data_IF_654758326255
#
_entry.id   IF_654758326255
#
_cell.length_a   1.000
_cell.length_b   1.000
_cell.length_c   1.000
_cell.angle_alpha   90.00
_cell.angle_beta   90.00
_cell.angle_gamma   90.00
#
_symmetry.space_group_name_H-M   'P 1'
#
loop_
_entity.id
_entity.type
_entity.pdbx_description
1 polymer ?
#
# COMPACT_ATOMS: atom_id res chain seq x y z
N UNK A 1 2.08 -25.51 1.03
CA UNK A 1 3.29 -24.81 0.78
C UNK A 1 3.02 -23.98 -0.45
N UNK A 2 3.38 -23.11 0.17
CA UNK A 2 3.38 -21.27 -0.27
C UNK A 2 4.53 -20.86 -0.63
N UNK A 3 5.08 -20.94 -2.40
CA UNK A 3 6.17 -20.53 -3.02
C UNK A 3 6.43 -18.84 -2.51
N UNK A 4 7.35 -17.99 -2.52
CA UNK A 4 7.93 -16.80 -2.80
C UNK A 4 8.64 -17.08 -3.43
N UNK A 5 8.81 -15.54 -4.24
CA UNK A 5 10.09 -15.68 -5.10
C UNK A 5 10.58 -14.18 -4.79
N UNK A 6 11.99 -14.70 -4.46
CA UNK A 6 12.67 -13.28 -4.30
C UNK A 6 13.53 -12.91 -5.44
N UNK A 7 13.81 -11.97 -6.13
CA UNK A 7 14.66 -11.86 -7.17
C UNK A 7 14.95 -9.89 -7.22
N UNK A 8 16.65 -10.02 -7.60
CA UNK A 8 16.93 -8.69 -7.05
C UNK A 8 17.59 -8.60 -8.34
N UNK A 9 17.62 -7.04 -9.08
CA UNK A 9 18.31 -6.28 -10.35
C UNK A 9 19.69 -6.01 -9.97
N UNK A 10 20.46 -5.89 -10.91
CA UNK A 10 21.55 -5.09 -10.57
C UNK A 10 21.75 -4.15 -11.59
N UNK A 11 20.87 -3.59 -12.56
CA UNK A 11 20.41 -2.47 -12.85
C UNK A 11 19.41 -1.77 -12.84
N UNK A 12 19.55 -0.57 -13.15
CA UNK A 12 19.08 0.91 -12.78
C UNK A 12 17.28 1.61 -13.57
N UNK A 13 17.62 0.45 -14.77
CA UNK A 13 16.75 1.06 -16.07
C UNK A 13 15.55 0.13 -16.28
N UNK A 14 14.65 0.58 -16.56
CA UNK A 14 13.35 0.03 -16.77
C UNK A 14 13.52 -1.18 -17.46
N UNK A 15 13.94 -1.06 -18.57
CA UNK A 15 13.96 -2.83 -19.79
C UNK A 15 14.00 -3.86 -18.39
N UNK A 16 15.38 -3.57 -17.72
CA UNK A 16 15.46 -4.45 -16.56
C UNK A 16 14.76 -4.92 -15.51
N UNK A 17 14.28 -3.81 -15.07
CA UNK A 17 13.09 -4.17 -14.10
C UNK A 17 12.22 -4.45 -14.77
N UNK A 18 11.43 -4.11 -15.47
CA UNK A 18 10.57 -5.31 -16.34
C UNK A 18 10.50 -6.42 -16.61
N UNK A 19 12.16 -6.89 -17.23
CA UNK A 19 12.37 -8.36 -17.23
C UNK A 19 12.43 -8.67 -15.74
N UNK A 20 13.04 -8.58 -14.58
CA UNK A 20 12.65 -8.90 -13.62
C UNK A 20 11.05 -9.08 -12.87
N UNK A 21 10.17 -7.86 -13.52
CA UNK A 21 8.99 -8.24 -13.00
C UNK A 21 8.59 -9.11 -14.04
N UNK A 22 8.42 -9.38 -15.26
CA UNK A 22 8.10 -10.67 -15.73
C UNK A 22 8.56 -12.03 -15.02
N UNK A 23 9.34 -11.99 -15.01
CA UNK A 23 10.59 -13.25 -14.20
C UNK A 23 9.77 -13.62 -12.74
N UNK A 24 9.40 -12.94 -12.04
CA UNK A 24 8.86 -13.01 -10.85
C UNK A 24 7.77 -13.36 -10.42
N UNK A 25 6.88 -12.59 -11.97
CA UNK A 25 5.31 -13.31 -11.50
C UNK A 25 4.97 -14.56 -12.21
N UNK A 26 6.29 -14.92 -13.13
CA UNK A 26 6.06 -15.97 -14.16
C UNK A 26 6.31 -17.31 -13.10
N UNK A 27 7.67 -17.00 -12.12
CA UNK A 27 8.17 -18.01 -11.51
C UNK A 27 7.26 -18.24 -10.14
N UNK A 28 6.21 -17.36 -9.88
CA UNK A 28 5.75 -16.76 -8.52
C UNK A 28 4.46 -17.76 -8.92
N UNK A 29 4.00 -18.13 -9.89
CA UNK A 29 3.13 -18.75 -10.64
C UNK A 29 1.65 -17.77 -10.86
N UNK A 30 1.99 -16.67 -10.97
CA UNK A 30 0.66 -15.59 -11.59
C UNK A 30 -0.60 -15.88 -12.21
N UNK A 31 0.00 -16.62 -13.49
CA UNK A 31 -0.79 -16.70 -14.52
C UNK A 31 -1.20 -17.92 -14.37
N UNK A 32 -0.74 -18.79 -13.83
CA UNK A 32 -1.40 -20.23 -13.11
C UNK A 32 -2.63 -20.06 -12.32
N UNK A 33 -2.51 -18.74 -11.13
CA UNK A 33 -3.78 -18.51 -10.27
C UNK A 33 -4.34 -17.82 -11.27
N UNK A 34 -3.91 -16.82 -12.11
CA UNK A 34 -5.27 -15.98 -12.85
C UNK A 34 -6.17 -16.77 -14.17
N UNK A 35 -5.54 -17.92 -14.35
CA UNK A 35 -6.18 -18.75 -15.70
C UNK A 35 -6.84 -19.20 -14.85
N UNK A 36 -6.66 -20.42 -13.58
CA UNK A 36 -7.33 -21.15 -12.46
C UNK A 36 -8.78 -20.03 -11.84
N UNK A 37 -8.66 -19.03 -11.60
CA UNK A 37 -9.67 -18.24 -11.13
C UNK A 37 -10.98 -17.67 -12.14
N UNK A 38 -9.94 -17.77 -13.54
CA UNK A 38 -10.77 -17.53 -14.53
C UNK A 38 -11.49 -18.26 -14.98
N UNK A 39 -10.65 -19.96 -15.10
CA UNK A 39 -11.75 -20.96 -15.63
C UNK A 39 -13.42 -21.49 -14.17
N UNK A 40 -12.51 -20.85 -13.48
CA UNK A 40 -13.45 -21.08 -12.15
C UNK A 40 -15.07 -20.04 -12.19
N UNK A 41 -14.98 -18.64 -12.89
CA UNK A 41 -15.59 -17.66 -12.80
C UNK A 41 -17.02 -18.26 -13.53
N UNK A 42 -16.52 -18.62 -14.89
CA UNK A 42 -17.34 -19.25 -16.22
C UNK A 42 -17.63 -17.33 -17.15
N UNK A 43 -17.07 -16.37 -16.56
CA UNK A 43 -17.41 -15.17 -17.42
C UNK A 43 -16.22 -15.22 -18.56
N UNK A 44 -16.47 -14.37 -19.63
CA UNK A 44 -15.44 -14.15 -20.84
C UNK A 44 -14.43 -13.40 -20.14
N UNK A 45 -13.10 -12.99 -20.75
CA UNK A 45 -12.11 -12.40 -20.82
C UNK A 45 -12.31 -10.79 -20.77
N UNK A 46 -13.15 -10.46 -20.65
CA UNK A 46 -13.78 -9.10 -21.04
C UNK A 46 -14.84 -8.59 -19.85
N UNK A 47 -15.67 -9.75 -19.68
CA UNK A 47 -16.44 -9.43 -18.37
C UNK A 47 -15.49 -9.87 -16.86
N UNK A 48 -14.92 -10.71 -17.34
CA UNK A 48 -13.41 -10.86 -15.59
C UNK A 48 -12.80 -9.89 -15.20
N UNK A 49 -13.35 -9.16 -14.07
CA UNK A 49 -12.58 -8.30 -13.71
C UNK A 49 -11.56 -8.26 -12.82
N UNK A 50 -10.65 -7.56 -12.85
CA UNK A 50 -9.01 -7.43 -12.66
C UNK A 50 -8.75 -6.33 -11.32
N UNK A 51 -8.95 -6.48 -10.64
CA UNK A 51 -8.36 -5.32 -9.61
C UNK A 51 -6.69 -4.99 -9.05
N UNK A 52 -6.51 -4.08 -9.24
CA UNK A 52 -4.81 -3.85 -9.33
C UNK A 52 -4.75 -2.69 -8.19
N UNK A 53 -4.28 -3.40 -6.68
CA UNK A 53 -4.03 -2.32 -5.77
C UNK A 53 -2.72 -1.92 -5.58
N UNK A 54 -2.08 -0.28 -6.06
CA UNK A 54 -0.92 -0.20 -5.86
C UNK A 54 -0.87 0.42 -4.52
N UNK A 55 0.15 0.65 -3.57
CA UNK A 55 0.49 1.74 -2.79
C UNK A 55 0.86 3.22 -3.44
N UNK A 56 -0.16 3.92 -3.43
CA UNK A 56 -0.50 5.31 -4.11
C UNK A 56 -0.55 6.24 -3.28
N UNK A 57 -1.58 6.50 -2.53
CA UNK A 57 -2.13 7.76 -1.90
C UNK A 57 -1.40 8.69 -0.79
N UNK A 58 -0.41 7.52 -0.34
CA UNK A 58 0.97 8.50 0.64
C UNK A 58 1.77 9.24 -0.74
N UNK A 59 1.61 9.26 -1.46
CA UNK A 59 2.42 10.24 -2.21
C UNK A 59 2.41 11.66 -2.02
N UNK A 60 3.74 12.00 -1.57
CA UNK A 60 3.54 13.48 -1.43
C UNK A 60 4.55 14.46 -1.98
N UNK A 61 5.49 14.12 -2.65
CA UNK A 61 6.19 14.74 -3.15
C UNK A 61 6.73 14.42 -4.46
N UNK A 62 6.58 15.08 -6.08
CA UNK A 62 7.08 14.52 -7.32
C UNK A 62 7.82 14.05 -7.52
N UNK A 63 9.49 14.76 -6.08
CA UNK A 63 10.42 14.18 -6.53
C UNK A 63 10.68 12.89 -5.90
N UNK A 64 9.93 12.38 -4.73
CA UNK A 64 10.20 11.07 -3.83
C UNK A 64 9.37 10.00 -4.40
N UNK A 65 9.53 9.16 -5.30
CA UNK A 65 8.51 7.72 -5.62
C UNK A 65 8.68 6.80 -4.49
N UNK A 66 9.55 6.86 -3.63
CA UNK A 66 10.29 5.72 -3.08
C UNK A 66 9.22 5.53 -2.14
N UNK A 67 8.35 6.16 -1.60
CA UNK A 67 7.17 6.21 -0.69
C UNK A 67 5.40 5.37 -1.83
N UNK A 68 5.96 4.91 -3.08
CA UNK A 68 5.08 4.79 -3.77
C UNK A 68 5.23 3.45 -4.74
N UNK A 69 4.06 2.43 -4.97
CA UNK A 69 4.64 1.46 -5.79
C UNK A 69 4.78 1.99 -7.38
N UNK A 70 6.31 1.90 -7.93
CA UNK A 70 6.72 2.46 -9.24
C UNK A 70 5.69 2.54 -10.42
N UNK A 71 5.34 3.28 -10.92
CA UNK A 71 3.41 3.44 -12.18
C UNK A 71 4.11 2.80 -13.05
N UNK A 72 5.55 2.64 -13.75
CA UNK A 72 6.08 2.27 -14.56
C UNK A 72 5.78 0.43 -14.56
N UNK A 73 6.08 -0.04 -13.07
CA UNK A 73 6.05 -1.24 -12.73
C UNK A 73 4.65 -1.84 -13.32
N UNK A 74 3.74 -1.25 -12.56
CA UNK A 74 1.95 -1.50 -12.59
C UNK A 74 1.58 -1.66 -13.77
N UNK A 75 2.14 -0.19 -14.86
CA UNK A 75 1.25 -0.48 -16.13
C UNK A 75 1.55 -1.46 -16.68
N UNK A 76 3.17 -1.66 -16.43
CA UNK A 76 3.81 -2.98 -17.51
C UNK A 76 3.36 -4.25 -16.83
N UNK A 77 2.76 -4.32 -16.03
CA UNK A 77 2.18 -5.59 -15.07
C UNK A 77 0.45 -5.41 -16.16
N UNK A 78 -0.15 -4.41 -15.87
CA UNK A 78 -1.57 -4.44 -16.61
C UNK A 78 -1.04 -4.31 -17.96
N UNK A 79 0.02 -3.78 -18.70
CA UNK A 79 -0.07 -4.55 -20.15
C UNK A 79 -0.17 -6.05 -20.33
N UNK A 80 0.78 -6.46 -19.40
CA UNK A 80 1.28 -8.26 -19.74
C UNK A 80 -0.44 -8.81 -19.61
N UNK A 81 -1.07 -8.15 -18.95
CA UNK A 81 -2.52 -8.78 -18.15
C UNK A 81 -3.26 -8.67 -19.97
N UNK A 82 -3.23 -7.29 -19.96
CA UNK A 82 -4.02 -6.98 -21.65
C UNK A 82 -3.27 -7.71 -22.48
N UNK A 83 -2.11 -8.25 -22.71
CA UNK A 83 -1.77 -8.76 -23.83
C UNK A 83 -2.11 -10.61 -23.58
N UNK A 84 -3.00 -10.59 -23.08
CA UNK A 84 -3.75 -12.00 -22.84
C UNK A 84 -5.27 -12.22 -23.04
N UNK A 85 -5.14 -10.68 -23.31
CA UNK A 85 -7.22 -10.96 -23.38
C UNK A 85 -7.85 -10.12 -22.39
N UNK A 86 -7.21 -10.12 -20.98
CA UNK A 86 -8.20 -9.48 -20.42
C UNK A 86 -8.32 -7.85 -20.00
N UNK A 87 -9.51 -7.52 -20.38
CA UNK A 87 -9.74 -5.85 -20.96
C UNK A 87 -10.64 -5.04 -19.72
N UNK A 88 -10.70 -5.82 -18.74
CA UNK A 88 -11.67 -5.32 -17.39
C UNK A 88 -10.95 -5.41 -16.22
N UNK A 89 -9.94 -4.25 -16.89
CA UNK A 89 -8.55 -3.87 -15.83
C UNK A 89 -8.92 -2.64 -14.82
N UNK A 90 -9.45 -2.92 -13.51
CA UNK A 90 -9.65 -1.49 -12.78
C UNK A 90 -7.64 -1.63 -12.30
N UNK A 91 -7.28 0.14 -11.62
CA UNK A 91 -6.23 0.63 -10.88
C UNK A 91 -7.25 1.08 -9.81
N UNK A 92 -7.14 0.11 -8.49
CA UNK A 92 -8.50 0.47 -7.32
C UNK A 92 -7.42 1.81 -6.49
N UNK A 93 -7.81 2.54 -6.10
CA UNK A 93 -7.19 3.33 -4.04
C UNK A 93 -8.69 4.01 -4.34
N UNK A 94 -8.67 4.33 -2.63
CA UNK A 94 -8.87 5.36 -1.82
C UNK A 94 -9.12 6.09 -1.24
N UNK A 95 -9.22 7.51 -1.33
CA UNK A 95 -8.94 8.69 -0.60
C UNK A 95 -8.33 8.54 1.09
N UNK A 96 -7.35 9.69 1.31
CA UNK A 96 -6.96 9.63 2.63
C UNK A 96 -6.96 10.82 2.96
N UNK A 97 -6.81 11.22 4.38
CA UNK A 97 -6.75 12.22 5.22
C UNK A 97 -6.60 13.62 4.92
N UNK A 98 -5.24 13.60 4.15
CA UNK A 98 -4.71 14.83 2.88
C UNK A 98 -5.67 15.33 2.69
N UNK A 99 -6.53 14.53 1.72
CA UNK A 99 -7.82 15.25 1.17
C UNK A 99 -9.07 16.41 2.03
N UNK A 100 -8.40 16.43 3.58
CA UNK A 100 -8.89 17.42 4.13
C UNK A 100 -8.18 18.81 4.22
N UNK A 101 -6.94 18.79 3.94
CA UNK A 101 -5.84 19.74 3.86
C UNK A 101 -5.92 20.36 2.27
N UNK A 102 -5.45 19.57 1.47
CA UNK A 102 -4.58 19.79 0.05
C UNK A 102 -6.39 19.66 -0.43
N UNK A 103 -6.19 20.36 -1.57
CA UNK A 103 -7.00 19.74 -3.08
C UNK A 103 -6.30 19.03 -4.09
N UNK A 104 -6.44 18.60 -4.97
CA UNK A 104 -6.12 17.73 -6.05
C UNK A 104 -5.11 16.01 -5.01
N UNK A 105 -6.55 15.97 -4.43
CA UNK A 105 -5.74 14.20 -3.55
C UNK A 105 -6.87 13.36 -3.97
N UNK A 106 -8.22 13.53 -4.93
CA UNK A 106 -8.50 12.41 -5.32
C UNK A 106 -7.85 11.53 -5.72
N UNK A 107 -8.51 9.91 -6.13
CA UNK A 107 -7.54 8.78 -6.56
C UNK A 107 -6.29 9.43 -8.32
N UNK A 108 -7.74 10.00 -8.88
CA UNK A 108 -7.15 10.41 -10.28
C UNK A 108 -5.57 11.04 -10.35
N UNK A 109 -6.35 12.52 -9.59
CA UNK A 109 -4.97 13.70 -9.22
C UNK A 109 -3.58 13.27 -8.96
N UNK A 110 -3.88 12.30 -7.49
CA UNK A 110 -2.55 11.82 -7.61
C UNK A 110 -2.31 11.10 -8.16
N UNK A 111 -2.59 10.07 -8.98
CA UNK A 111 -1.94 9.20 -10.18
C UNK A 111 -1.81 9.99 -10.63
N UNK A 112 -2.05 11.23 -11.48
CA UNK A 112 -1.54 12.05 -12.25
C UNK A 112 -0.47 12.58 -12.07
N UNK A 113 -0.17 13.01 -10.81
CA UNK A 113 0.79 13.74 -10.51
C UNK A 113 2.20 12.48 -10.27
N UNK A 114 1.52 11.02 -9.70
CA UNK A 114 2.65 10.35 -10.17
C UNK A 114 3.10 9.72 -11.10
N UNK A 115 2.54 10.02 -11.71
CA UNK A 115 3.05 9.92 -13.52
C UNK A 115 2.44 8.35 -14.37
N UNK A 116 0.89 7.96 -13.65
CA UNK A 116 -0.07 7.15 -14.36
C UNK A 116 -0.56 7.65 -15.29
N UNK A 117 -0.10 6.75 -16.76
CA UNK A 117 -1.47 7.05 -17.56
C UNK A 117 -2.60 7.22 -17.62
N UNK A 118 -3.30 8.43 -17.03
CA UNK A 118 -5.21 8.58 -16.69
C UNK A 118 -5.82 8.06 -17.66
N UNK A 119 -5.23 8.46 -19.14
CA UNK A 119 -6.07 8.31 -19.96
C UNK A 119 -5.83 7.18 -20.96
N UNK A 120 -5.36 5.90 -20.74
CA UNK A 120 -4.79 4.42 -20.99
C UNK A 120 -6.33 4.23 -21.09
N UNK A 121 -6.71 2.92 -22.09
CA UNK A 121 -7.40 2.30 -22.74
C UNK A 121 -7.20 0.73 -22.57
N UNK A 122 -6.07 0.55 -21.78
CA UNK A 122 -5.87 -0.54 -21.24
C UNK A 122 -6.24 -0.51 -19.44
N UNK A 123 -6.94 0.23 -18.75
CA UNK A 123 -7.40 -0.02 -17.51
C UNK A 123 -7.72 1.21 -17.41
N UNK A 124 -8.69 1.58 -16.07
CA UNK A 124 -9.37 2.48 -15.28
C UNK A 124 -8.83 2.49 -13.97
N UNK A 125 -9.29 3.65 -13.56
CA UNK A 125 -8.64 4.46 -12.48
C UNK A 125 -9.83 4.70 -11.74
N UNK A 126 -10.09 3.83 -10.31
CA UNK A 126 -11.29 3.77 -9.79
C UNK A 126 -10.90 4.33 -8.83
N UNK A 127 -11.72 5.68 -8.18
CA UNK A 127 -11.41 6.40 -6.76
C UNK A 127 -12.34 5.07 -5.82
N UNK A 128 -12.14 4.43 -4.66
CA UNK A 128 -12.76 3.56 -4.15
C UNK A 128 -13.75 4.07 -2.96
N UNK A 129 -13.48 5.49 -2.67
CA UNK A 129 -14.34 6.67 -1.62
C UNK A 129 -15.42 6.87 -2.57
N UNK A 130 -15.22 6.72 -3.82
CA UNK A 130 -16.59 7.23 -4.96
C UNK A 130 -17.14 6.40 -5.65
N UNK A 131 -16.67 5.46 -5.17
CA UNK A 131 -16.66 3.70 -6.16
C UNK A 131 -17.74 2.92 -4.21
N UNK A 132 -18.55 3.40 -3.84
CA UNK A 132 -18.99 2.87 -2.45
C UNK A 132 -20.13 2.49 -2.65
N UNK A 133 -20.58 0.99 -1.95
CA UNK A 133 -22.09 0.54 -2.46
C UNK A 133 -21.80 -0.17 -0.60
N UNK A 134 -23.30 -0.02 0.22
CA UNK A 134 -23.05 -0.46 1.51
C UNK A 134 -23.12 -2.58 1.55
N UNK A 135 -22.54 -2.78 2.40
CA UNK A 135 -22.28 -4.49 2.28
C UNK A 135 -22.10 -4.84 3.95
N UNK A 136 -22.56 -6.09 3.65
CA UNK A 136 -23.05 -6.33 4.95
C UNK A 136 -21.62 -7.82 5.35
N UNK A 137 -20.83 -7.25 6.38
CA UNK A 137 -19.79 -8.07 6.68
C UNK A 137 -19.69 -8.64 7.66
N UNK A 138 -19.76 -10.32 7.50
CA UNK A 138 -20.22 -11.58 8.33
C UNK A 138 -19.52 -11.84 9.66
N UNK A 139 -20.22 -11.76 10.15
CA UNK A 139 -20.16 -12.20 11.72
C UNK A 139 -19.19 -13.70 10.93
N UNK A 140 -18.23 -14.47 12.06
CA UNK A 140 -18.05 -15.79 12.65
C UNK A 140 -17.95 -16.86 13.28
N UNK A 141 -18.08 -17.43 13.60
CA UNK A 141 -18.57 -18.37 15.07
C UNK A 141 -17.29 -17.87 16.11
N UNK A 142 -15.98 -17.44 15.54
CA UNK A 142 -15.03 -17.01 16.52
C UNK A 142 -15.07 -15.25 16.54
N UNK A 143 -15.50 -14.48 15.78
CA UNK A 143 -15.32 -13.30 15.70
C UNK A 143 -16.40 -12.68 14.70
N UNK A 144 -16.64 -11.36 16.01
CA UNK A 144 -17.79 -10.49 15.38
C UNK A 144 -16.99 -9.38 14.51
N UNK A 145 -17.75 -9.12 13.91
CA UNK A 145 -17.39 -7.92 12.76
C UNK A 145 -17.49 -6.98 13.06
N UNK A 146 -16.47 -6.13 13.31
CA UNK A 146 -16.07 -4.77 13.27
C UNK A 146 -16.75 -3.99 12.50
N UNK A 147 -16.80 -3.99 11.16
CA UNK A 147 -17.78 -3.29 10.24
C UNK A 147 -19.11 -3.45 10.22
N UNK A 148 -19.66 -4.62 10.58
CA UNK A 148 -21.17 -4.95 10.61
C UNK A 148 -21.90 -4.36 9.04
N UNK A 149 -22.95 -3.96 9.09
CA UNK A 149 -23.64 -3.13 7.77
C UNK A 149 -22.80 -1.86 7.67
N UNK A 150 -21.69 -1.69 6.39
CA UNK A 150 -20.55 -0.69 6.11
C UNK A 150 -20.71 -0.67 4.76
N UNK A 151 -19.50 0.57 4.59
CA UNK A 151 -18.98 0.83 2.87
C UNK A 151 -18.15 0.08 2.50
N UNK A 152 -18.33 -0.42 1.11
CA UNK A 152 -17.59 -1.25 0.58
C UNK A 152 -17.43 -0.65 -1.06
N UNK A 153 -15.34 -0.58 -1.29
CA UNK A 153 -15.96 -0.01 -2.82
C UNK A 153 -16.17 -1.07 -4.14
N UNK A 154 -17.26 -1.04 -4.56
CA UNK A 154 -18.06 -2.19 -5.22
C UNK A 154 -17.08 -2.61 -6.40
N UNK A 155 -16.02 -1.67 -7.39
CA UNK A 155 -14.94 -2.04 -8.19
C UNK A 155 -14.08 -3.64 -7.31
N UNK A 156 -13.41 -3.16 -6.27
CA UNK A 156 -12.81 -4.02 -5.18
C UNK A 156 -13.85 -4.94 -4.96
N UNK A 157 -15.04 -5.12 -4.50
CA UNK A 157 -16.28 -6.21 -4.10
C UNK A 157 -16.18 -6.85 -4.92
N UNK A 158 -16.56 -6.56 -6.32
CA UNK A 158 -17.44 -7.25 -7.43
C UNK A 158 -15.58 -7.79 -8.08
N UNK A 159 -14.99 -7.90 -7.99
CA UNK A 159 -13.41 -8.12 -8.72
C UNK A 159 -13.26 -9.53 -8.28
N UNK A 160 -12.77 -10.46 -9.84
CA UNK A 160 -12.74 -11.70 -9.75
C UNK A 160 -11.49 -12.13 -9.67
N UNK A 161 -10.51 -11.25 -9.88
CA UNK A 161 -8.94 -11.95 -9.41
C UNK A 161 -8.63 -10.00 -8.95
N UNK A 162 -7.84 -9.99 -7.86
CA UNK A 162 -7.12 -9.36 -6.83
C UNK A 162 -5.91 -8.98 -6.94
N UNK A 163 -5.11 -7.84 -6.97
CA UNK A 163 -3.64 -8.03 -6.81
C UNK A 163 -3.55 -6.74 -5.52
N UNK A 164 -2.39 -7.11 -4.80
CA UNK A 164 -1.63 -6.39 -4.06
C UNK A 164 -0.54 -6.25 -4.65
N UNK A 165 -0.26 -4.67 -5.01
CA UNK A 165 1.14 -4.58 -5.43
C UNK A 165 1.73 -3.27 -4.73
N UNK A 166 2.49 -3.77 -3.68
CA UNK A 166 2.46 -3.18 -2.34
C UNK A 166 4.11 -2.05 -2.98
N UNK A 167 4.70 -1.30 -2.27
CA UNK A 167 5.99 -1.01 -2.02
C UNK A 167 6.54 -1.25 -0.78
N UNK A 168 7.97 -1.60 -0.81
CA UNK A 168 8.73 -1.97 0.58
C UNK A 168 8.94 -0.83 0.83
N UNK A 169 8.60 -0.76 2.28
CA UNK A 169 8.50 0.36 3.11
C UNK A 169 8.39 0.28 5.10
N UNK A 170 9.18 0.67 5.31
CA UNK A 170 8.95 0.82 7.01
C UNK A 170 7.60 1.43 7.32
N UNK A 171 6.59 1.51 8.54
CA UNK A 171 5.85 2.27 8.71
C UNK A 171 5.71 2.54 10.47
N UNK A 172 5.79 3.17 11.07
CA UNK A 172 5.90 3.87 12.72
C UNK A 172 4.85 3.04 13.47
N UNK A 173 3.75 2.49 13.23
CA UNK A 173 3.14 1.60 14.09
C UNK A 173 3.25 0.22 14.11
N UNK A 174 4.09 -0.37 12.70
CA UNK A 174 4.00 -1.78 12.64
C UNK A 174 5.19 -2.46 12.06
N UNK A 175 6.05 -1.26 12.18
CA UNK A 175 7.59 -1.57 11.91
C UNK A 175 7.82 -1.50 10.40
N UNK A 176 6.81 -1.95 9.37
CA UNK A 176 6.69 -1.99 8.12
C UNK A 176 5.18 -2.45 7.25
N UNK A 177 4.98 -1.86 6.45
CA UNK A 177 3.71 -2.02 5.10
C UNK A 177 4.30 -2.81 4.22
N UNK A 178 3.25 -4.22 4.01
CA UNK A 178 3.68 -4.34 2.15
C UNK A 178 1.97 -4.68 1.93
N UNK A 179 1.80 -5.86 1.26
CA UNK A 179 1.12 -6.32 0.70
C UNK A 179 -0.63 -6.45 2.09
N UNK A 180 -0.48 -7.15 2.88
CA UNK A 180 -1.58 -7.20 3.65
C UNK A 180 -1.61 -5.33 3.83
N UNK A 181 -1.41 -4.71 4.52
CA UNK A 181 -1.58 -3.10 5.30
C UNK A 181 -2.06 -2.27 4.03
N UNK A 182 -1.51 -3.05 2.92
CA UNK A 182 -1.40 -2.08 1.12
C UNK A 182 -3.53 -1.71 1.29
N UNK A 183 -4.14 -3.59 1.62
CA UNK A 183 -5.44 -3.50 1.31
C UNK A 183 -6.38 -2.63 2.28
N UNK A 184 -5.50 -2.07 3.32
CA UNK A 184 -6.02 -0.84 4.03
C UNK A 184 -6.38 0.37 3.05
N UNK A 185 -5.68 0.14 1.65
CA UNK A 185 -6.26 1.63 0.74
C UNK A 185 -7.32 1.21 0.14
N UNK A 186 -8.42 -0.04 0.42
CA UNK A 186 -9.41 -0.07 -0.36
C UNK A 186 -10.23 0.30 0.79
N UNK A 187 -10.84 0.78 2.06
CA UNK A 187 -11.81 1.28 3.05
C UNK A 187 -11.68 2.70 2.26
N UNK A 188 -13.11 2.76 2.07
CA UNK A 188 -13.83 3.76 1.30
C UNK A 188 -13.85 4.94 1.97
N UNK A 189 -13.54 5.24 3.60
CA UNK A 189 -13.90 6.72 4.29
C UNK A 189 -12.48 7.43 3.68
N UNK A 190 -12.82 8.55 3.59
CA UNK A 190 -11.46 9.69 3.34
C UNK A 190 -10.93 9.93 4.30
N UNK A 191 -11.38 10.24 5.22
CA UNK A 191 -11.08 10.71 6.81
C UNK A 191 -10.88 9.21 7.59
N UNK A 192 -9.67 8.11 7.18
CA UNK A 192 -8.96 6.86 7.49
C UNK A 192 -8.83 7.40 8.93
N UNK A 193 -7.77 8.52 9.57
CA UNK A 193 -7.66 8.87 11.06
C UNK A 193 -8.97 8.66 11.71
N UNK A 194 -10.01 9.54 11.35
CA UNK A 194 -11.32 9.46 12.42
C UNK A 194 -11.77 7.54 12.71
N UNK A 195 -11.85 7.41 11.12
CA UNK A 195 -12.72 6.23 10.69
C UNK A 195 -12.23 4.77 11.52
N UNK A 196 -11.11 4.77 11.42
CA UNK A 196 -10.74 3.74 11.40
C UNK A 196 -9.32 4.11 12.82
N UNK A 197 -8.73 4.60 12.54
CA UNK A 197 -7.58 4.79 13.81
C UNK A 197 -8.30 5.36 14.92
N UNK A 198 -9.24 6.17 15.46
CA UNK A 198 -9.75 6.16 16.44
C UNK A 198 -11.16 5.51 16.48
N UNK A 199 -12.39 5.13 15.94
CA UNK A 199 -13.38 4.74 15.90
C UNK A 199 -13.07 3.00 15.65
N UNK A 200 -12.04 2.90 15.16
CA UNK A 200 -11.90 0.89 14.92
C UNK A 200 -10.62 0.53 15.06
N UNK A 201 -9.96 -0.07 14.74
CA UNK A 201 -8.71 -0.85 14.54
C UNK A 201 -8.52 -0.84 13.14
N UNK A 202 -7.54 -0.71 12.78
CA UNK A 202 -6.77 -0.40 11.08
C UNK A 202 -6.41 -2.13 10.48
N UNK A 203 -6.12 -2.45 11.80
CA UNK A 203 -5.66 -4.27 11.44
C UNK A 203 -6.41 -5.15 11.54
N UNK A 204 -7.48 -4.88 12.53
CA UNK A 204 -8.89 -5.77 11.83
C UNK A 204 -9.95 -5.72 10.94
N UNK A 205 -10.03 -4.27 10.44
CA UNK A 205 -10.93 -3.62 9.66
C UNK A 205 -10.03 -4.34 8.11
N UNK A 206 -8.47 -4.53 8.10
CA UNK A 206 -7.86 -4.46 7.06
C UNK A 206 -8.48 -6.15 6.75
N UNK A 207 -7.90 -6.71 7.96
CA UNK A 207 -8.23 -8.76 7.68
C UNK A 207 -9.49 -9.04 7.58
N UNK A 208 -10.54 -8.34 7.99
CA UNK A 208 -12.15 -8.68 7.43
C UNK A 208 -12.33 -7.98 6.12
N UNK A 209 -11.94 -7.16 5.63
CA UNK A 209 -11.53 -6.97 4.34
C UNK A 209 -10.90 -7.88 3.46
N UNK A 210 -9.62 -8.47 3.62
CA UNK A 210 -9.26 -9.76 3.03
C UNK A 210 -9.97 -10.74 3.24
N UNK A 211 -10.73 -10.75 4.39
CA UNK A 211 -11.51 -12.19 5.06
C UNK A 211 -12.55 -12.81 3.99
N UNK A 212 -13.38 -11.06 3.71
CA UNK A 212 -14.56 -11.13 3.08
C UNK A 212 -14.53 -10.64 0.91
N UNK A 213 -13.73 -10.33 1.07
CA UNK A 213 -12.55 -9.79 -0.42
C UNK A 213 -11.06 -10.74 -0.73
N UNK A 214 -10.98 -12.23 -0.84
CA UNK A 214 -9.76 -12.33 -1.08
C UNK A 214 -8.97 -11.97 -1.85
N UNK A 215 -7.95 -11.46 -1.87
CA UNK A 215 -6.52 -11.32 -2.15
C UNK A 215 -5.76 -12.08 -2.86
N UNK A 216 -5.48 -12.74 -4.49
CA UNK A 216 -5.11 -13.58 -5.09
C UNK A 216 -3.75 -13.61 -5.46
N UNK A 217 -2.85 -12.51 -5.48
CA UNK A 217 -1.71 -12.42 -5.94
C UNK A 217 -1.12 -11.24 -5.03
N UNK A 218 -0.10 -11.39 -4.38
CA UNK A 218 0.73 -10.13 -3.97
C UNK A 218 2.24 -10.17 -4.71
N UNK A 219 2.62 -8.35 -4.79
CA UNK A 219 3.72 -7.91 -5.21
C UNK A 219 4.15 -7.14 -4.33
N UNK A 220 6.10 -7.16 -4.20
CA UNK A 220 6.14 -6.09 -3.43
C UNK A 220 7.53 -5.36 -4.20
N UNK A 221 7.00 -4.23 -4.55
CA UNK A 221 8.12 -3.69 -5.00
C UNK A 221 9.35 -3.04 -3.90
N UNK A 222 10.36 -3.56 -3.92
CA UNK A 222 11.88 -3.11 -3.19
C UNK A 222 12.70 -2.19 -4.35
N UNK A 223 12.63 -2.26 -5.60
CA UNK A 223 13.62 -1.38 -6.51
C UNK A 223 14.22 -0.38 -5.47
N UNK A 224 13.35 0.70 -5.47
CA UNK A 224 13.56 1.55 -4.23
C UNK A 224 12.50 1.99 -3.40
N UNK A 225 13.45 1.39 -1.81
CA UNK A 225 12.34 1.39 -0.71
C UNK A 225 12.44 2.37 0.11
N UNK A 226 11.71 2.65 1.16
CA UNK A 226 11.36 3.69 1.89
C UNK A 226 11.65 3.37 3.41
N UNK A 227 13.12 3.18 4.58
CA UNK A 227 13.17 2.62 5.46
C UNK A 227 13.26 3.97 5.98
N UNK A 228 13.30 3.46 7.68
CA UNK A 228 13.71 4.42 8.44
C UNK A 228 12.08 4.89 9.19
N UNK A 229 12.45 5.55 10.13
CA UNK A 229 10.85 6.21 10.81
C UNK A 229 10.28 7.34 9.86
N UNK A 230 10.28 7.53 9.08
CA UNK A 230 9.77 8.38 8.02
C UNK A 230 9.12 7.64 6.30
N UNK A 231 9.89 6.13 6.14
CA UNK A 231 9.58 5.27 5.23
C UNK A 231 8.15 5.66 5.14
N UNK A 232 7.19 5.59 5.49
CA UNK A 232 5.70 5.99 4.93
C UNK A 232 5.06 7.42 4.46
N UNK A 233 6.00 8.24 4.85
CA UNK A 233 5.60 9.82 4.44
C UNK A 233 6.96 10.36 3.39
N UNK A 234 8.00 10.24 3.91
CA UNK A 234 8.85 10.67 3.10
C UNK A 234 10.39 9.60 3.32
N UNK A 235 10.99 9.54 1.86
CA UNK A 235 12.83 9.29 2.32
C UNK A 235 13.54 9.84 1.29
N UNK A 236 14.22 10.54 1.84
CA UNK A 236 15.25 11.83 1.35
C UNK A 236 16.55 11.20 0.71
N UNK A 237 16.84 9.97 1.05
CA UNK A 237 18.13 8.97 0.96
C UNK A 237 17.56 7.35 0.32
N UNK A 238 16.32 7.12 -0.59
CA UNK A 238 15.94 5.99 -0.15
C UNK A 238 16.70 4.47 -0.48
N UNK A 239 16.59 3.33 -0.13
CA UNK A 239 16.79 2.81 -0.21
C UNK A 239 17.11 1.74 -1.63
N UNK A 240 17.97 1.58 -1.85
CA UNK A 240 17.88 0.97 -3.49
C UNK A 240 18.40 -1.09 -2.95
N UNK A 241 17.09 -1.25 -2.66
CA UNK A 241 16.86 -2.97 -2.36
C UNK A 241 17.00 -3.64 -3.31
N UNK A 242 16.71 -3.12 -4.32
CA UNK A 242 16.59 -3.81 -6.28
C UNK A 242 16.41 -5.31 -6.15
N UNK A 243 15.07 -4.88 -5.17
CA UNK A 243 13.91 -6.01 -4.71
C UNK A 243 12.75 -6.33 -5.37
N UNK A 244 11.63 -7.47 -6.04
CA UNK A 244 10.71 -7.64 -6.31
C UNK A 244 10.49 -9.06 -5.53
N UNK A 245 9.27 -9.37 -4.68
CA UNK A 245 9.01 -9.92 -3.69
C UNK A 245 7.62 -10.29 -4.70
N UNK A 246 7.16 -11.82 -4.58
CA UNK A 246 5.73 -12.44 -5.21
C UNK A 246 5.76 -13.44 -4.27
N UNK A 247 4.25 -14.07 -4.77
CA UNK A 247 3.41 -14.98 -4.48
C UNK A 247 2.35 -14.95 -4.14
N UNK A 248 1.43 -16.10 -4.62
CA UNK A 248 -0.29 -16.17 -4.11
C UNK A 248 -0.71 -15.73 -2.95
N UNK A 249 -0.20 -16.27 -2.08
CA UNK A 249 -0.45 -16.16 -0.29
C UNK A 249 0.19 -14.69 0.22
N UNK A 250 -0.75 -13.63 0.44
CA UNK A 250 -0.10 -12.31 0.97
C UNK A 250 0.32 -13.04 2.19
N UNK A 251 0.14 -13.45 2.70
CA UNK A 251 0.76 -13.60 3.89
C UNK A 251 2.22 -13.81 4.41
N UNK A 252 2.52 -15.17 3.35
CA UNK A 252 3.14 -15.92 2.84
C UNK A 252 4.64 -14.69 2.36
N UNK A 253 4.11 -13.74 1.50
CA UNK A 253 5.14 -12.54 0.87
C UNK A 253 4.80 -11.16 1.96
N UNK A 254 4.06 -11.06 2.92
CA UNK A 254 4.60 -9.90 4.18
C UNK A 254 5.62 -10.84 5.19
N UNK A 255 5.61 -12.34 4.80
CA UNK A 255 6.47 -12.79 6.27
C UNK A 255 7.63 -12.87 5.66
N UNK A 256 7.65 -13.07 4.38
CA UNK A 256 9.38 -12.98 3.79
C UNK A 256 10.14 -11.59 3.69
N UNK A 257 9.18 -10.40 3.08
CA UNK A 257 9.22 -9.26 3.31
C UNK A 257 9.97 -8.69 4.78
N UNK A 258 9.21 -9.18 6.05
CA UNK A 258 9.82 -8.96 6.60
C UNK A 258 10.92 -9.28 7.48
N UNK A 259 10.99 -10.62 7.46
CA UNK A 259 12.69 -11.46 7.46
C UNK A 259 13.65 -10.85 6.26
N UNK A 260 13.10 -10.12 5.01
CA UNK A 260 14.08 -9.39 4.70
C UNK A 260 14.70 -8.16 4.99
N UNK A 261 13.80 -7.23 6.21
CA UNK A 261 14.17 -6.57 6.59
C UNK A 261 14.91 -6.77 8.00
N UNK A 262 15.19 -8.23 7.88
CA UNK A 262 15.73 -8.38 9.64
C UNK A 262 14.59 -8.53 10.43
N UNK A 263 13.89 -8.45 10.39
CA UNK A 263 12.48 -7.95 11.64
C UNK A 263 11.64 -10.05 12.16
N UNK A 264 11.49 -9.93 13.26
CA UNK A 264 10.55 -10.67 13.44
C UNK A 264 8.99 -10.39 12.66
N UNK A 265 8.35 -11.35 11.92
CA UNK A 265 7.02 -10.61 11.48
C UNK A 265 6.64 -10.96 12.05
N UNK A 266 6.06 -11.74 13.22
CA UNK A 266 4.93 -11.57 13.81
C UNK A 266 4.94 -11.22 14.99
N UNK A 267 5.74 -9.46 14.93
CA UNK A 267 5.68 -8.33 15.79
C UNK A 267 5.18 -7.27 15.31
N UNK A 268 4.73 -7.99 13.40
CA UNK A 268 3.66 -7.04 12.78
C UNK A 268 2.57 -6.89 13.42
N UNK A 269 1.43 -6.56 13.89
CA UNK A 269 0.18 -6.74 14.56
C UNK A 269 -0.88 -7.26 13.41
N UNK A 270 -0.48 -6.64 11.70
CA UNK A 270 -1.28 -6.96 10.69
C UNK A 270 -1.06 -8.40 10.25
N UNK A 271 0.16 -8.81 9.79
CA UNK A 271 0.81 -10.09 10.07
C UNK A 271 0.46 -11.29 11.26
N UNK A 272 0.62 -10.66 12.37
CA UNK A 272 -0.20 -11.92 13.37
C UNK A 272 -1.51 -11.90 13.48
N UNK A 273 -2.22 -11.29 13.31
CA UNK A 273 -3.89 -11.21 12.84
C UNK A 273 -4.52 -12.06 11.60
N UNK A 274 -3.33 -12.13 10.66
CA UNK A 274 -3.67 -12.74 9.38
C UNK A 274 -3.32 -13.95 9.78
N UNK A 275 -2.41 -14.09 10.67
CA UNK A 275 -1.39 -15.49 11.10
C UNK A 275 -2.93 -16.11 12.25
N UNK A 276 -2.93 -15.56 12.76
CA UNK A 276 -4.24 -15.95 13.91
C UNK A 276 -5.50 -16.44 13.29
N UNK A 277 -5.56 -15.69 11.93
CA UNK A 277 -7.10 -15.78 11.29
C UNK A 277 -7.28 -16.89 10.53
N UNK A 278 -5.96 -16.87 9.19
CA UNK A 278 -5.79 -17.78 8.00
C UNK A 278 -4.89 -18.91 8.12
N UNK A 279 -4.34 -18.93 9.40
CA UNK A 279 -3.34 -20.05 9.74
C UNK A 279 -1.79 -19.57 9.41
N UNK A 280 -0.73 -20.01 9.79
CA UNK A 280 0.50 -19.51 9.32
C UNK A 280 0.58 -20.53 8.29
N UNK A 281 1.45 -19.56 7.23
CA UNK A 281 1.64 -20.71 5.89
C UNK A 281 3.11 -21.63 6.25
N UNK A 282 2.90 -22.45 5.67
CA UNK A 282 4.66 -22.93 5.43
C UNK A 282 4.88 -22.70 3.95
N UNK A 283 5.95 -21.80 3.73
CA UNK A 283 6.82 -21.36 2.86
C UNK A 283 8.38 -21.85 2.82
N UNK A 284 8.17 -22.03 1.08
CA UNK A 284 9.51 -21.99 0.36
C UNK A 284 10.01 -21.08 -0.17
N UNK A 285 10.94 -20.15 0.36
CA UNK A 285 11.54 -18.71 -0.60
C UNK A 285 12.47 -19.51 -1.47
N UNK A 286 11.98 -19.02 -3.04
CA UNK A 286 12.53 -19.15 -3.94
C UNK A 286 13.81 -18.17 -4.57
N UNK A 287 14.66 -17.91 -4.33
CA UNK A 287 16.08 -16.84 -4.44
C UNK A 287 16.49 -16.03 -3.45
N UNK A 288 16.65 -15.06 -3.27
CA UNK A 288 17.76 -14.33 -2.73
C UNK A 288 16.44 -13.98 -1.31
N UNK A 289 17.13 -15.23 -0.36
CA UNK A 289 16.66 -14.94 1.19
C UNK A 289 17.42 -14.01 2.20
N UNK A 290 18.24 -13.02 1.81
CA UNK A 290 19.43 -12.33 2.62
C UNK A 290 19.32 -11.59 3.45
N UNK A 291 18.24 -10.69 3.98
CA UNK A 291 17.78 -9.60 4.66
C UNK A 291 18.65 -8.09 3.92
N UNK A 292 18.25 -7.26 3.91
CA UNK A 292 18.65 -6.38 3.65
C UNK A 292 19.63 -5.48 3.72
N UNK A 293 20.44 -5.02 2.95
CA UNK A 293 21.87 -4.68 3.26
C UNK A 293 21.41 -3.09 3.84
N UNK A 294 22.04 -2.43 4.88
CA UNK A 294 21.90 -1.12 5.49
C UNK A 294 20.51 -0.68 5.60
N UNK A 295 19.61 -1.33 5.88
CA UNK A 295 17.99 -1.27 6.10
C UNK A 295 17.92 -0.63 7.70
N UNK A 296 17.34 0.74 7.73
CA UNK A 296 16.85 1.13 8.96
C UNK A 296 15.48 0.89 9.62
N UNK A 297 15.38 0.26 10.47
CA UNK A 297 14.12 -0.13 11.30
C UNK A 297 13.94 0.68 11.93
N UNK A 298 12.00 0.96 12.18
CA UNK A 298 11.45 1.38 12.78
C UNK A 298 11.62 1.44 14.73
N UNK A 299 12.44 1.99 15.13
CA UNK A 299 12.77 1.86 17.11
C UNK A 299 11.40 1.30 17.88
N UNK A 300 11.38 0.51 18.76
CA UNK A 300 10.17 0.37 19.74
C UNK A 300 9.92 1.02 20.14
N UNK A 301 10.44 2.35 20.45
CA UNK A 301 9.68 3.24 21.92
C UNK A 301 8.96 4.50 20.78
N UNK A 302 8.79 4.40 19.40
CA UNK A 302 7.94 5.05 18.47
C UNK A 302 6.04 4.90 18.54
N UNK A 303 6.30 3.46 18.63
CA UNK A 303 4.81 2.67 18.85
C UNK A 303 4.14 3.89 20.26
N UNK A 304 4.50 3.41 21.06
CA UNK A 304 3.93 4.06 22.66
C UNK A 304 3.68 5.17 22.89
N UNK A 305 4.37 6.42 21.67
CA UNK A 305 3.69 7.58 21.28
C UNK A 305 2.76 7.78 20.74
N UNK A 306 2.56 7.16 19.81
CA UNK A 306 1.56 7.09 18.58
C UNK A 306 0.01 6.51 19.35
N UNK A 307 0.21 5.52 19.55
CA UNK A 307 -1.14 5.33 21.00
C UNK A 307 -1.76 6.58 21.48
N UNK A 308 -0.57 7.00 22.13
CA UNK A 308 -1.54 8.07 23.00
C UNK A 308 -1.68 9.38 21.98
N UNK A 309 -1.17 9.60 21.03
CA UNK A 309 -1.39 10.87 20.32
C UNK A 309 -3.05 10.55 18.88
N UNK A 310 -3.01 9.50 18.45
CA UNK A 310 -4.13 8.50 18.26
C UNK A 310 -5.40 8.77 18.78
N UNK A 311 -5.46 8.77 20.31
CA UNK A 311 -6.84 8.86 20.61
C UNK A 311 -7.23 10.75 20.73
N UNK A 312 -6.48 11.17 20.38
CA UNK A 312 -6.22 12.80 20.36
C UNK A 312 -6.75 12.78 18.31
N UNK A 313 -7.72 12.43 17.76
CA UNK A 313 -7.92 12.90 16.35
C UNK A 313 -7.55 13.91 16.35
N UNK A 314 -8.02 14.98 16.84
CA UNK A 314 -7.67 16.65 16.58
C UNK A 314 -6.27 16.83 16.61
N UNK A 315 -5.57 16.34 17.65
CA UNK A 315 -4.41 16.98 17.59
C UNK A 315 -3.47 16.02 16.48
N UNK A 316 -3.69 14.53 15.97
CA UNK A 316 -3.07 13.73 15.27
C UNK A 316 -3.58 14.29 13.68
N UNK A 317 -4.81 14.74 13.35
CA UNK A 317 -4.59 15.49 12.20
C UNK A 317 -4.35 16.50 11.72
N UNK A 318 -3.91 17.34 13.02
CA UNK A 318 -3.24 18.86 13.02
C UNK A 318 -2.01 18.55 12.53
N UNK A 319 -1.18 17.29 13.20
CA UNK A 319 0.02 16.88 13.02
C UNK A 319 0.72 16.22 11.95
N UNK A 320 -0.53 15.42 11.31
CA UNK A 320 0.01 14.82 9.90
C UNK A 320 -0.25 15.74 8.76
N UNK A 321 -1.17 16.79 9.49
CA UNK A 321 -0.99 18.44 8.48
C UNK A 321 0.57 19.23 8.44
N UNK A 322 0.99 19.05 9.71
CA UNK A 322 2.26 20.23 10.27
C UNK A 322 3.33 19.32 9.69
N UNK A 323 3.17 17.93 9.56
CA UNK A 323 5.05 16.88 9.35
C UNK A 323 4.95 16.88 7.95
N UNK A 324 3.65 17.08 7.13
CA UNK A 324 3.85 16.60 5.52
C UNK A 324 4.28 17.21 4.74
N UNK A 325 6.06 16.92 4.15
CA UNK A 325 6.42 17.82 3.18
C UNK A 325 5.26 17.22 1.95
N UNK A 326 4.41 17.76 1.82
CA UNK A 326 3.58 18.19 0.49
C UNK A 326 3.72 18.89 -0.20
N UNK A 327 3.71 18.20 -1.75
CA UNK A 327 4.01 19.24 -3.01
C UNK A 327 2.77 20.62 -3.11
N UNK A 328 3.35 21.38 -2.84
CA UNK A 328 2.30 22.43 -2.81
C UNK A 328 1.77 22.94 -4.21
N UNK A 329 2.93 22.52 -5.07
CA UNK A 329 2.10 23.07 -6.55
C UNK A 329 1.63 22.09 -7.15
N UNK A 330 1.84 20.46 -7.11
CA UNK A 330 0.95 19.34 -7.37
C UNK A 330 0.08 19.13 -6.47
N UNK A 331 -0.04 19.59 -4.94
CA UNK A 331 -1.61 19.43 -3.70
C UNK A 331 -1.56 20.55 -3.10
N UNK A 332 -2.14 21.95 -3.85
CA UNK A 332 -2.84 22.70 -3.30
C UNK A 332 -2.96 23.02 -1.97
N UNK A 333 -2.75 23.55 -0.72
CA UNK A 333 -3.47 23.82 0.75
C UNK A 333 -4.65 24.50 0.56
N UNK A 334 -5.72 23.46 1.45
CA UNK A 334 -7.18 24.33 1.13
C UNK A 334 -7.11 25.37 2.14
N UNK A 335 -7.90 26.54 1.71
CA UNK A 335 -8.35 27.81 2.19
C UNK A 335 -6.98 28.41 3.44
N UNK A 336 -6.39 28.69 2.44
CA UNK A 336 -5.01 29.26 3.01
C UNK A 336 -5.29 30.69 4.42
N UNK A 337 -6.97 31.02 4.44
CA UNK A 337 -7.23 31.85 5.45
C UNK A 337 -8.07 31.38 6.39
N UNK A 338 -8.20 29.97 6.30
CA UNK A 338 -8.85 29.51 7.35
C UNK A 338 -7.55 28.27 8.07
N UNK A 339 -6.56 28.52 7.56
CA UNK A 339 -5.31 27.55 8.39
C UNK A 339 -4.11 29.03 8.89
N UNK A 340 -4.52 29.04 10.27
CA UNK A 340 -4.27 29.98 11.10
C UNK A 340 -2.58 30.11 11.08
N UNK A 341 -1.97 31.45 10.93
CA UNK A 341 -0.78 31.77 10.81
C UNK A 341 0.10 31.13 11.93
N UNK A 342 -0.34 30.31 12.80
CA UNK A 342 0.75 29.69 13.87
C UNK A 342 0.84 28.13 13.24
N UNK A 343 -0.04 27.61 12.18
CA UNK A 343 -0.01 26.37 12.33
C UNK A 343 0.77 26.44 10.79
N UNK A 344 1.04 27.41 10.31
CA UNK A 344 1.83 27.37 8.91
C UNK A 344 3.39 27.41 9.30
N UNK A 345 3.25 28.50 10.42
CA UNK A 345 4.95 28.83 11.33
C UNK A 345 4.81 27.28 11.42
N UNK A 346 4.24 26.26 12.81
CA UNK A 346 4.78 25.70 13.41
C UNK A 346 4.98 24.27 12.30
N UNK A 347 4.37 24.41 11.39
CA UNK A 347 4.60 23.20 9.88
C UNK A 347 6.14 23.93 9.37
N UNK A 348 6.25 25.02 9.22
CA UNK A 348 7.87 25.55 8.58
C UNK A 348 8.80 24.95 9.59
N UNK A 349 8.78 25.34 10.88
CA UNK A 349 9.71 24.67 11.87
C UNK A 349 10.11 23.42 11.89
N UNK A 350 8.72 22.29 12.09
CA UNK A 350 8.48 21.37 12.08
C UNK A 350 9.59 20.54 10.76
N UNK A 351 9.09 21.12 9.22
CA UNK A 351 9.41 20.58 8.25
C UNK A 351 11.38 21.14 8.22
N UNK A 352 11.98 22.08 8.45
CA UNK A 352 13.21 22.62 9.22
C UNK A 352 13.93 21.54 10.02
N UNK A 353 13.34 20.95 10.98
CA UNK A 353 13.57 20.01 11.90
C UNK A 353 13.77 19.00 11.38
N UNK A 354 12.92 17.84 10.58
CA UNK A 354 13.01 16.88 9.75
C UNK A 354 14.81 17.18 8.37
N UNK A 355 14.65 18.90 8.34
CA UNK A 355 15.54 18.37 7.24
C UNK A 355 16.37 18.35 7.66
N UNK A 356 16.85 19.10 8.82
CA UNK A 356 18.13 19.26 9.97
C UNK A 356 18.77 17.58 10.55
N UNK A 357 17.70 16.87 11.08
CA UNK A 357 17.64 15.54 11.17
C UNK A 357 18.43 14.65 10.53
N UNK A 358 17.71 14.37 8.76
CA UNK A 358 18.06 14.01 8.00
C UNK A 358 19.43 14.32 7.19
N UNK A 359 19.61 15.09 7.43
CA UNK A 359 21.12 15.91 6.92
C UNK A 359 22.26 15.30 8.28
N UNK A 360 21.82 15.35 9.77
CA UNK A 360 22.40 14.57 10.28
C UNK A 360 22.39 12.78 10.50
N UNK A 361 21.49 12.46 9.85
CA UNK A 361 21.49 11.07 10.10
C UNK A 361 20.72 10.05 11.19
N UNK A 362 20.27 11.11 11.34
CA UNK A 362 19.27 10.77 12.64
C UNK A 362 17.93 10.00 12.18
N UNK A 363 16.86 10.70 10.86
CA UNK A 363 16.16 10.01 10.57
C UNK A 363 16.33 9.78 9.65
#
# INVERSE_FOLDING_TARGET
MENVVVRTTQEDDDSDKFTLLERVIDEAGFWTALEKRFAESGKTKNDFLIAVKPNLMMFYNIEDLSVITEPVLVEHLIKKISERGYTNIALVESQNVFGNWFTNRDVISVAKAAGYNTKSTDYRIIDLTMDVTAHVYKDSPDHESSLGTYLVGKTWRDADFRISFAKNKTHISCYYTLTIKNIYGVTPEQNKFREYHTDREIDEVTIEMIKEFPVHFGIVDGIKSADGILGLKADFNPNHTKTLIAGENIIAVDIVGGQKMGLDPMKNLFVKLAVDTFGKPDITIIGDSSVYKDWKNVGPFVDSILDYGEELYGFANILGYMCSEMDIAAFPAKNKERISWFRNTMRGIFLNIFRVLNKAGII
#
